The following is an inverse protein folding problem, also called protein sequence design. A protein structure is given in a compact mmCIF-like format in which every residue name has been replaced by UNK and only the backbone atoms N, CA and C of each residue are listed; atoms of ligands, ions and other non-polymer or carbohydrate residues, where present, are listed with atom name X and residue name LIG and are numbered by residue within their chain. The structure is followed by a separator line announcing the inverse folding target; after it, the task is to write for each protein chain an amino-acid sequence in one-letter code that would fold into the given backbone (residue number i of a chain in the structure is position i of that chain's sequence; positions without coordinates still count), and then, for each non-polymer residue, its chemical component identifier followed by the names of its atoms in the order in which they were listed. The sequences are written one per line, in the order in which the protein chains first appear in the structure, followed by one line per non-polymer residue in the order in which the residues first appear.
data_IF_506595574761
#
_entry.id   IF_506595574761
#
_cell.length_a   1.000
_cell.length_b   1.000
_cell.length_c   1.000
_cell.angle_alpha   90.00
_cell.angle_beta   90.00
_cell.angle_gamma   90.00
#
_symmetry.space_group_name_H-M   'P 1'
#
loop_
_entity.id
_entity.type
_entity.pdbx_description
1 polymer ?
#
# COMPACT_ATOMS: atom_id res chain seq x y z
N UNK A 1 6.00 -20.12 -10.98
CA UNK A 1 4.72 -19.67 -10.92
C UNK A 1 5.39 -18.38 -9.74
N UNK A 2 5.46 -17.44 -10.28
CA UNK A 2 5.43 -16.69 -8.96
C UNK A 2 4.06 -15.69 -9.03
N UNK A 3 3.45 -16.26 -8.01
CA UNK A 3 2.10 -15.31 -7.64
C UNK A 3 2.75 -13.84 -7.20
N UNK A 4 2.16 -12.77 -7.69
CA UNK A 4 2.46 -11.42 -7.58
C UNK A 4 1.40 -11.13 -6.55
N UNK A 5 2.16 -11.05 -5.59
CA UNK A 5 1.54 -10.97 -3.89
C UNK A 5 -0.19 -9.50 -4.47
N UNK A 6 -1.05 -9.93 -4.12
CA UNK A 6 -2.07 -8.60 -4.47
C UNK A 6 -2.05 -7.30 -4.00
N UNK A 7 -1.34 -6.42 -4.57
CA UNK A 7 -1.48 -5.27 -3.99
C UNK A 7 -2.47 -4.74 -2.85
N UNK A 8 -3.98 -5.01 -3.62
CA UNK A 8 -4.90 -4.68 -2.30
C UNK A 8 -5.08 -5.67 -0.98
N UNK A 9 -4.63 -6.93 -1.30
CA UNK A 9 -4.48 -7.81 -0.61
C UNK A 9 -3.38 -7.40 0.63
N UNK A 10 -1.93 -7.09 0.52
CA UNK A 10 -1.18 -6.75 1.12
C UNK A 10 -1.34 -5.41 1.88
N UNK A 11 -2.48 -4.26 1.38
CA UNK A 11 -2.53 -3.34 1.63
C UNK A 11 -3.66 -3.55 2.77
N UNK A 12 -4.98 -4.18 2.58
CA UNK A 12 -6.05 -5.01 3.80
C UNK A 12 -5.30 -5.59 4.53
N UNK A 13 -4.49 -6.41 5.02
CA UNK A 13 -4.21 -7.35 5.80
C UNK A 13 -2.80 -7.33 6.57
N UNK A 14 -1.78 -6.78 5.69
CA UNK A 14 -0.69 -6.70 6.36
C UNK A 14 -0.23 -5.00 6.90
N UNK A 15 -1.06 -4.50 5.94
CA UNK A 15 -1.27 -3.02 5.85
C UNK A 15 -2.57 -2.26 7.03
N UNK A 16 -3.36 -2.79 6.54
CA UNK A 16 -4.66 -2.68 7.64
C UNK A 16 -5.39 -1.48 7.04
N UNK A 17 -5.16 -1.25 5.49
CA UNK A 17 -6.68 -0.27 4.98
C UNK A 17 -7.26 -0.64 4.20
N UNK A 18 -8.39 -0.96 5.50
CA UNK A 18 -9.51 -1.69 5.20
C UNK A 18 -10.58 -0.43 4.30
N UNK A 19 -10.43 0.49 4.72
CA UNK A 19 -11.39 1.39 3.94
C UNK A 19 -10.66 2.94 4.14
N UNK A 20 -10.73 3.90 3.57
CA UNK A 20 -10.56 5.16 3.62
C UNK A 20 -11.44 5.85 4.95
N UNK A 21 -10.19 6.61 5.86
CA UNK A 21 -10.77 6.49 7.38
C UNK A 21 -11.07 8.48 7.00
N UNK A 22 -10.75 8.95 5.99
CA UNK A 22 -10.72 10.60 5.89
C UNK A 22 -11.60 11.18 4.60
N UNK A 23 -11.98 12.36 5.02
CA UNK A 23 -13.25 13.17 4.58
C UNK A 23 -12.58 14.20 3.19
N UNK A 24 -13.04 13.69 2.02
CA UNK A 24 -12.71 14.60 0.80
C UNK A 24 -11.53 14.31 0.24
N UNK A 25 -11.34 14.46 -1.09
CA UNK A 25 -10.84 13.87 -2.34
C UNK A 25 -9.07 13.91 -1.65
N UNK A 26 -8.79 15.18 -1.42
CA UNK A 26 -7.54 15.35 -1.27
C UNK A 26 -6.46 14.54 -0.27
N UNK A 27 -7.95 14.52 0.72
CA UNK A 27 -7.06 13.85 2.17
C UNK A 27 -7.29 12.04 2.28
N UNK A 28 -8.19 11.62 1.20
CA UNK A 28 -8.24 10.11 0.91
C UNK A 28 -6.69 10.39 -0.02
N UNK A 29 -6.53 10.95 -1.06
CA UNK A 29 -5.24 10.89 -1.98
C UNK A 29 -4.00 10.58 -0.80
N UNK A 30 -3.93 11.65 -0.33
CA UNK A 30 -2.61 11.71 0.75
C UNK A 30 -2.98 10.13 0.89
N UNK A 31 -3.87 10.15 1.78
CA UNK A 31 -3.62 8.65 2.37
C UNK A 31 -3.16 7.11 1.95
N UNK A 32 -4.15 7.55 0.47
CA UNK A 32 -3.72 6.20 -0.35
C UNK A 32 -2.27 6.54 -1.26
N UNK A 33 -1.43 7.48 -0.93
CA UNK A 33 -0.35 7.65 -1.78
C UNK A 33 1.08 7.09 -0.81
N UNK A 34 0.35 7.80 0.44
CA UNK A 34 1.30 6.88 1.84
C UNK A 34 1.64 5.82 1.61
N UNK A 35 0.26 4.76 1.86
CA UNK A 35 0.14 3.59 2.02
C UNK A 35 0.94 3.06 0.68
N UNK A 36 0.89 3.53 -0.68
CA UNK A 36 1.38 2.87 -1.93
C UNK A 36 3.02 3.31 -1.85
N UNK A 37 3.95 4.27 -1.18
CA UNK A 37 4.68 4.74 -0.75
C UNK A 37 5.67 3.30 0.26
N UNK A 38 4.60 3.19 1.36
CA UNK A 38 5.00 2.05 2.35
C UNK A 38 5.56 0.52 1.41
N UNK A 39 4.22 0.63 0.75
CA UNK A 39 4.30 -0.85 -0.34
C UNK A 39 5.50 -0.74 -1.58
N UNK A 40 5.73 -0.03 -2.19
CA UNK A 40 6.96 0.52 -2.66
C UNK A 40 8.04 -0.22 -2.41
N UNK A 41 8.70 0.57 -0.93
CA UNK A 41 9.81 0.61 0.13
C UNK A 41 9.97 -0.92 0.23
N UNK A 42 9.07 -2.02 0.65
CA UNK A 42 9.40 -3.11 0.84
C UNK A 42 9.39 -3.70 -0.41
N UNK A 43 8.84 -3.56 -1.72
CA UNK A 43 9.37 -3.92 -2.74
C UNK A 43 10.86 -3.64 -3.16
N UNK A 44 11.38 -2.63 -2.86
CA UNK A 44 12.54 -2.04 -3.19
C UNK A 44 13.76 -2.59 -1.99
N UNK A 45 13.64 -2.65 -0.65
CA UNK A 45 14.72 -3.42 0.10
C UNK A 45 15.15 -4.68 -0.14
N UNK A 46 14.61 -5.70 -1.25
CA UNK A 46 15.08 -6.98 -0.95
C UNK A 46 15.61 -6.77 -2.39
N UNK A 47 15.36 -5.77 -3.71
CA UNK A 47 16.22 -5.60 -4.88
C UNK A 47 17.32 -4.81 -4.66
N UNK A 48 17.94 -4.14 -3.53
CA UNK A 48 18.82 -2.98 -3.24
C UNK A 48 19.82 -3.94 -2.92
N UNK A 49 19.54 -5.04 -2.00
CA UNK A 49 20.42 -6.04 -1.91
C UNK A 49 21.42 -7.47 -2.67
#
# INVERSE_FOLDING_TARGET
MSTVEPVFANLEHNKGLKRFGLRGKKKVQAQWQLYAMVHNIEKLIPQIR
#
